data_IF_959153723272
#
_entry.id   IF_959153723272
#
_cell.length_a   1.000
_cell.length_b   1.000
_cell.length_c   1.000
_cell.angle_alpha   90.00
_cell.angle_beta   90.00
_cell.angle_gamma   90.00
#
_symmetry.space_group_name_H-M   'P 1'
#
loop_
_entity.id
_entity.type
_entity.pdbx_description
1 polymer ?
#
# COMPACT_ATOMS: atom_id res chain seq x y z
N UNK A 1 20.28 -13.46 -2.47
CA UNK A 1 20.13 -11.69 -2.28
C UNK A 1 20.52 -11.12 -1.53
N UNK A 2 20.84 -9.96 -1.35
CA UNK A 2 21.11 -9.09 -0.39
C UNK A 2 19.58 -8.65 0.31
N UNK A 3 19.32 -8.22 1.11
CA UNK A 3 17.76 -7.87 2.06
C UNK A 3 18.35 -6.03 1.79
N UNK A 4 18.00 -5.82 0.72
CA UNK A 4 18.10 -4.78 0.69
C UNK A 4 17.07 -3.67 0.52
N UNK A 5 16.78 -2.72 1.73
CA UNK A 5 15.44 -2.08 1.54
C UNK A 5 14.88 -1.40 0.41
N UNK A 6 13.60 -1.19 0.17
CA UNK A 6 13.35 -0.56 -0.70
C UNK A 6 13.38 0.56 -0.92
N UNK A 7 12.85 1.02 0.72
CA UNK A 7 12.63 2.68 1.52
C UNK A 7 13.51 3.45 0.71
N UNK A 8 13.45 4.63 0.42
CA UNK A 8 14.59 5.42 -0.85
C UNK A 8 15.02 4.98 -1.96
N UNK A 9 14.29 3.45 -2.57
CA UNK A 9 14.72 3.29 -3.73
C UNK A 9 13.54 3.83 -4.93
N UNK A 10 13.76 3.67 -6.23
CA UNK A 10 12.70 3.61 -7.02
C UNK A 10 12.20 2.45 -6.49
N UNK A 11 10.86 2.42 -6.60
CA UNK A 11 9.61 1.11 -6.51
C UNK A 11 9.99 0.46 -8.03
N UNK A 12 10.61 -0.71 -8.01
CA UNK A 12 10.60 -1.97 -8.59
C UNK A 12 8.93 -1.97 -9.82
N UNK A 13 9.73 -1.86 -10.56
CA UNK A 13 8.57 -1.08 -12.05
C UNK A 13 8.22 -2.69 -12.62
N UNK A 14 6.65 -2.46 -13.22
CA UNK A 14 5.87 -3.94 -13.43
C UNK A 14 4.64 -3.79 -14.78
N UNK A 15 4.84 -4.43 -15.45
CA UNK A 15 3.82 -4.18 -16.55
C UNK A 15 3.30 -5.84 -16.28
N UNK A 16 1.69 -5.41 -15.72
CA UNK A 16 0.86 -7.06 -15.95
C UNK A 16 -0.57 -6.94 -16.22
N UNK A 17 -1.27 -8.12 -15.95
CA UNK A 17 -3.08 -7.79 -16.20
C UNK A 17 -3.23 -7.73 -14.95
N UNK A 18 -4.67 -6.71 -15.05
CA UNK A 18 -5.10 -6.52 -13.90
C UNK A 18 -6.64 -6.69 -13.75
N UNK A 19 -7.64 -6.78 -12.97
CA UNK A 19 -8.99 -6.75 -12.83
C UNK A 19 -9.64 -5.24 -12.25
N UNK A 20 -9.97 -4.27 -13.26
CA UNK A 20 -10.53 -3.19 -12.80
C UNK A 20 -11.55 -3.01 -11.88
N UNK A 21 -11.59 -1.62 -11.59
CA UNK A 21 -13.09 -1.00 -10.83
C UNK A 21 -14.52 -1.71 -11.36
N UNK A 22 -14.35 -1.47 -12.46
CA UNK A 22 -15.66 -2.16 -13.51
C UNK A 22 -15.82 -3.09 -14.67
N UNK A 23 -14.98 -4.06 -13.32
CA UNK A 23 -14.81 -5.72 -13.83
C UNK A 23 -14.15 -6.44 -15.11
N UNK A 24 -13.51 -4.66 -15.94
CA UNK A 24 -12.96 -5.15 -17.18
C UNK A 24 -11.38 -5.83 -17.09
N UNK A 25 -10.79 -6.53 -17.72
CA UNK A 25 -9.31 -6.47 -17.84
C UNK A 25 -8.86 -5.76 -18.70
N UNK A 26 -7.30 -5.20 -18.05
CA UNK A 26 -6.72 -4.44 -18.11
C UNK A 26 -5.31 -4.89 -18.31
N UNK A 27 -4.18 -3.97 -18.92
CA UNK A 27 -2.73 -4.35 -18.59
C UNK A 27 -2.24 -2.57 -17.80
N UNK A 28 -2.07 -2.86 -16.56
CA UNK A 28 -1.06 -1.29 -16.13
C UNK A 28 0.38 -1.69 -15.50
N UNK A 29 0.57 -0.70 -15.66
CA UNK A 29 2.29 -0.46 -15.52
C UNK A 29 2.33 0.85 -14.59
N UNK A 30 2.99 0.19 -13.33
CA UNK A 30 3.52 1.22 -12.12
C UNK A 30 4.10 2.50 -12.71
N UNK A 31 4.55 2.63 -12.91
CA UNK A 31 5.36 3.90 -13.36
C UNK A 31 4.11 4.90 -14.33
N UNK A 32 3.13 4.10 -14.61
CA UNK A 32 2.51 5.15 -15.36
C UNK A 32 1.38 6.09 -14.58
N UNK A 33 1.70 5.45 -12.81
CA UNK A 33 1.49 6.40 -11.68
C UNK A 33 1.80 7.55 -11.55
N UNK A 34 3.23 7.63 -11.81
CA UNK A 34 3.99 9.03 -11.84
C UNK A 34 2.47 10.46 -11.60
N UNK A 35 3.30 11.43 -10.60
CA UNK A 35 2.33 12.44 -10.63
C UNK A 35 1.72 12.17 -9.36
N UNK A 36 1.11 10.90 -8.99
CA UNK A 36 0.30 10.39 -7.78
C UNK A 36 0.89 9.72 -6.73
N UNK A 37 0.73 9.94 -5.42
CA UNK A 37 0.95 8.72 -4.52
C UNK A 37 0.06 7.24 -5.05
N UNK A 38 0.89 6.03 -4.61
CA UNK A 38 0.86 4.92 -4.53
C UNK A 38 1.06 3.90 -3.34
N UNK A 39 -0.28 3.50 -2.59
CA UNK A 39 -0.25 2.15 -1.46
C UNK A 39 -0.65 1.05 -2.38
N UNK A 40 0.75 0.30 -2.75
CA UNK A 40 0.62 -0.77 -3.36
C UNK A 40 0.74 -1.93 -2.59
N UNK A 41 -0.11 -3.16 -2.32
CA UNK A 41 -0.69 -4.06 -1.42
C UNK A 41 -0.53 -5.61 -2.07
N UNK A 42 0.43 -6.52 -1.45
CA UNK A 42 0.27 -7.74 -1.58
C UNK A 42 -0.69 -8.50 -0.75
N UNK A 43 -1.25 -9.52 -0.97
CA UNK A 43 -1.99 -10.43 -0.43
C UNK A 43 -1.26 -11.75 -0.72
N UNK A 44 -1.37 -13.08 0.14
CA UNK A 44 -0.98 -14.34 -0.24
C UNK A 44 -1.78 -14.92 -1.47
N UNK A 45 -2.99 -14.97 -0.91
CA UNK A 45 -3.95 -15.97 -2.07
C UNK A 45 -5.12 -15.39 -1.82
N UNK A 46 -6.21 -15.39 -3.22
CA UNK A 46 -7.66 -15.33 -3.08
C UNK A 46 -8.20 -16.50 -2.38
N UNK A 47 -9.39 -15.97 -2.09
CA UNK A 47 -10.81 -17.38 -1.45
C UNK A 47 -9.78 -17.33 0.28
N UNK A 48 -8.88 -16.70 0.49
CA UNK A 48 -8.26 -17.19 1.77
C UNK A 48 -8.86 -16.44 3.29
N UNK A 49 -8.23 -16.62 4.10
CA UNK A 49 -8.85 -16.30 5.64
C UNK A 49 -8.65 -14.57 5.82
N UNK A 50 -7.35 -14.18 5.75
CA UNK A 50 -7.02 -13.08 6.57
C UNK A 50 -7.34 -11.87 5.46
N UNK A 51 -7.45 -11.54 4.18
CA UNK A 51 -7.45 -11.53 2.79
C UNK A 51 -8.54 -10.91 2.69
N UNK A 52 -9.95 -11.53 2.51
CA UNK A 52 -10.52 -9.98 2.37
C UNK A 52 -11.04 -9.41 3.28
N UNK A 53 -10.70 -9.32 4.67
CA UNK A 53 -10.67 -8.37 5.48
C UNK A 53 -10.19 -7.45 4.91
N UNK A 54 -8.79 -7.48 4.87
CA UNK A 54 -8.08 -5.88 4.17
C UNK A 54 -8.41 -5.70 3.08
N UNK A 55 -8.93 -6.26 1.97
CA UNK A 55 -9.47 -6.43 0.94
C UNK A 55 -10.63 -5.26 0.79
N UNK A 56 -11.48 -5.77 1.44
CA UNK A 56 -12.71 -5.29 2.15
C UNK A 56 -12.23 -4.06 2.69
N UNK A 57 -11.77 -3.81 4.08
CA UNK A 57 -11.29 -2.04 4.41
C UNK A 57 -10.65 -0.85 3.59
N UNK A 58 -9.27 -1.92 2.88
CA UNK A 58 -9.20 -0.65 1.76
C UNK A 58 -10.16 -0.31 0.92
N UNK A 59 -11.53 -1.08 0.64
CA UNK A 59 -12.23 -0.83 -0.51
C UNK A 59 -13.18 -0.12 -0.27
N UNK A 60 -13.59 0.35 1.67
CA UNK A 60 -14.50 1.01 2.28
C UNK A 60 -14.00 2.26 2.60
N UNK A 61 -12.72 3.01 2.38
CA UNK A 61 -11.60 3.73 2.53
C UNK A 61 -11.50 4.17 1.21
N UNK A 62 -11.32 3.32 0.11
CA UNK A 62 -10.57 3.59 -1.33
C UNK A 62 -11.04 5.24 -1.35
N UNK A 63 -11.85 6.16 -1.40
CA UNK A 63 -12.44 7.30 -1.64
C UNK A 63 -11.56 7.87 -0.71
N UNK A 64 -10.86 8.01 0.30
CA UNK A 64 -10.17 8.88 1.31
C UNK A 64 -8.64 9.01 0.58
N UNK A 65 -8.07 7.79 0.11
CA UNK A 65 -6.88 7.58 -0.78
C UNK A 65 -6.94 8.71 -1.96
N UNK A 66 -8.19 8.52 -3.04
CA UNK A 66 -8.64 9.31 -4.02
C UNK A 66 -8.30 10.95 -3.72
N UNK A 67 -8.84 11.08 -2.96
CA UNK A 67 -9.29 12.59 -2.49
C UNK A 67 -7.54 13.07 -1.93
N UNK A 68 -7.06 12.28 -1.37
CA UNK A 68 -5.50 12.59 -1.57
C UNK A 68 -4.99 12.34 -2.73
N UNK A 69 -5.17 11.91 -3.60
CA UNK A 69 -4.48 11.89 -4.97
C UNK A 69 -3.60 10.49 -4.91
N UNK A 70 -4.27 9.65 -4.20
CA UNK A 70 -3.24 8.39 -3.65
C UNK A 70 -3.96 7.30 -4.64
N UNK A 71 -3.80 6.28 -5.15
CA UNK A 71 -4.25 5.07 -6.12
C UNK A 71 -3.61 4.24 -4.89
N UNK A 72 -4.71 3.06 -4.64
CA UNK A 72 -4.63 2.01 -4.16
C UNK A 72 -4.44 0.81 -5.10
N UNK A 73 -3.67 -0.39 -5.03
CA UNK A 73 -3.15 -1.63 -5.61
C UNK A 73 -3.06 -2.53 -5.28
N UNK A 74 -4.10 -3.51 -5.29
CA UNK A 74 -3.68 -4.77 -4.62
C UNK A 74 -3.17 -6.03 -5.56
N UNK A 75 -2.28 -6.85 -5.00
CA UNK A 75 -1.42 -7.59 -6.06
C UNK A 75 -1.82 -9.15 -5.06
N UNK A 76 -1.53 -10.17 -6.03
CA UNK A 76 -1.42 -11.68 -5.79
C UNK A 76 -0.86 -12.18 -6.77
N UNK A 77 -0.79 -13.52 -6.37
CA UNK A 77 -0.19 -14.66 -7.13
C UNK A 77 -0.89 -15.71 -8.06
N UNK A 78 -2.64 -15.10 -8.00
CA UNK A 78 -3.15 -15.70 -8.27
C UNK A 78 -3.50 -15.09 -10.08
N UNK A 79 -4.76 -15.46 -10.95
CA UNK A 79 -4.57 -15.06 -12.26
C UNK A 79 -6.02 -13.78 -12.02
N UNK A 80 -6.33 -12.93 -12.90
CA UNK A 80 -7.06 -11.90 -13.07
C UNK A 80 -8.29 -12.51 -13.22
N UNK A 81 -8.63 -13.57 -13.54
CA UNK A 81 -9.72 -14.81 -13.80
C UNK A 81 -10.14 -15.24 -12.40
N UNK A 82 -9.72 -15.52 -11.19
CA UNK A 82 -9.51 -16.21 -10.13
C UNK A 82 -10.32 -14.24 -9.31
N UNK A 83 -9.19 -13.91 -9.50
CA UNK A 83 -9.74 -11.88 -9.01
C UNK A 83 -10.77 -11.60 -9.31
N UNK A 84 -11.54 -12.03 -11.13
CA UNK A 84 -13.21 -11.48 -10.85
C UNK A 84 -13.78 -12.49 -10.58
N UNK A 85 -13.90 -13.60 -10.57
CA UNK A 85 -14.32 -14.56 -9.53
C UNK A 85 -14.59 -14.28 -8.26
N UNK A 86 -13.77 -14.16 -7.66
CA UNK A 86 -13.70 -13.58 -6.29
C UNK A 86 -14.67 -12.33 -6.04
N UNK A 87 -14.01 -11.39 -7.59
CA UNK A 87 -15.12 -10.40 -7.14
C UNK A 87 -16.58 -10.45 -7.33
N UNK A 88 -16.92 -11.57 -7.89
CA UNK A 88 -18.19 -11.39 -8.39
C UNK A 88 -19.25 -12.72 -7.29
N UNK A 89 -18.30 -12.71 -5.94
CA UNK A 89 -18.49 -13.70 -5.05
C UNK A 89 -19.01 -13.07 -4.30
N UNK A 90 -20.28 -13.45 -3.50
CA UNK A 90 -21.07 -12.06 -2.31
C UNK A 90 -20.05 -12.72 -1.09
N UNK A 91 -20.39 -11.08 -0.41
CA UNK A 91 -19.14 -11.14 0.82
C UNK A 91 -19.58 -11.85 1.79
N UNK A 92 -20.66 -12.09 1.92
CA UNK A 92 -21.54 -13.36 2.93
C UNK A 92 -21.40 -14.69 2.52
N UNK A 93 -20.54 -14.73 1.22
CA UNK A 93 -20.32 -16.10 0.54
C UNK A 93 -18.75 -16.29 0.95
N UNK A 94 -17.92 -15.53 1.59
CA UNK A 94 -16.55 -15.57 1.27
C UNK A 94 -15.73 -14.36 0.51
N UNK A 95 -16.78 -14.07 -0.31
CA UNK A 95 -16.14 -12.82 -1.58
C UNK A 95 -15.56 -11.64 -0.98
N UNK A 96 -15.09 -10.58 -2.14
CA UNK A 96 -15.09 -9.93 -1.74
C UNK A 96 -15.80 -8.49 -2.32
N UNK A 97 -16.45 -8.96 -3.36
CA UNK A 97 -17.50 -7.81 -3.81
C UNK A 97 -17.08 -7.31 -4.96
N UNK A 98 -17.79 -5.95 -5.36
CA UNK A 98 -17.06 -5.37 -6.70
C UNK A 98 -16.23 -4.48 -6.06
N UNK A 99 -15.03 -4.52 -5.73
CA UNK A 99 -13.67 -3.74 -4.98
C UNK A 99 -13.42 -2.95 -6.12
N UNK A 100 -13.15 -1.65 -5.53
CA UNK A 100 -13.29 -0.36 -6.63
C UNK A 100 -11.74 0.05 -6.49
N UNK A 101 -10.90 -0.45 -6.66
CA UNK A 101 -9.09 -0.42 -7.05
C UNK A 101 -9.08 -1.79 -7.77
N UNK A 102 -7.76 -1.45 -8.49
CA UNK A 102 -7.14 -2.56 -9.41
C UNK A 102 -6.80 -3.80 -9.02
N UNK A 103 -6.93 -4.85 -9.16
CA UNK A 103 -6.41 -6.32 -8.06
C UNK A 103 -5.34 -6.75 -9.72
N UNK A 104 -3.92 -7.05 -9.69
CA UNK A 104 -3.43 -7.41 -10.18
C UNK A 104 -2.66 -8.75 -10.13
N UNK A 105 -2.42 -9.39 -11.17
CA UNK A 105 -1.95 -10.43 -11.52
C UNK A 105 -0.82 -10.63 -11.79
N UNK A 106 -0.02 -11.63 -10.09
CA UNK A 106 1.15 -11.99 -10.25
C UNK A 106 1.55 -13.35 -10.72
N UNK A 107 1.17 -14.16 -11.44
CA UNK A 107 1.48 -15.69 -12.40
C UNK A 107 2.72 -15.87 -11.99
N UNK A 108 3.69 -15.09 -12.93
CA UNK A 108 5.03 -15.26 -12.86
C UNK A 108 5.48 -15.29 -11.88
N UNK A 109 5.11 -14.86 -10.09
CA UNK A 109 5.70 -14.04 -9.15
C UNK A 109 6.91 -13.16 -9.20
N UNK A 110 7.23 -13.18 -10.47
CA UNK A 110 8.06 -11.85 -10.88
C UNK A 110 7.95 -10.25 -9.89
N UNK A 111 6.76 -9.79 -9.73
CA UNK A 111 6.47 -8.60 -9.36
C UNK A 111 6.70 -9.00 -7.17
N UNK A 112 6.20 -10.24 -6.51
CA UNK A 112 6.36 -10.30 -5.70
C UNK A 112 7.98 -10.86 -4.88
N UNK A 113 8.37 -11.56 -6.25
CA UNK A 113 9.79 -11.48 -6.11
C UNK A 113 11.33 -10.25 -6.25
N UNK A 114 10.24 -9.54 -6.96
CA UNK A 114 11.33 -8.12 -7.16
C UNK A 114 10.67 -7.12 -6.50
N UNK A 115 9.90 -7.22 -5.26
CA UNK A 115 9.69 -6.35 -4.01
C UNK A 115 9.96 -7.23 -2.60
N UNK A 116 10.55 -8.73 -2.86
CA UNK A 116 11.02 -9.17 -1.93
C UNK A 116 10.69 -9.62 -0.91
N UNK A 117 9.13 -9.82 -1.18
CA UNK A 117 8.28 -10.47 -0.52
C UNK A 117 7.90 -12.26 -0.81
N UNK A 118 8.08 -12.63 -1.61
CA UNK A 118 7.78 -14.54 -2.16
C UNK A 118 8.52 -15.13 -1.58
N UNK A 119 7.67 -16.02 -0.89
CA UNK A 119 8.27 -17.36 0.27
C UNK A 119 8.17 -18.46 -1.13
N UNK A 120 9.03 -19.23 -0.56
CA UNK A 120 9.79 -20.34 -0.89
C UNK A 120 8.04 -21.34 -1.31
N UNK A 121 6.92 -21.19 -0.23
CA UNK A 121 5.78 -21.62 -0.59
C UNK A 121 4.68 -21.01 -1.89
N UNK A 122 5.40 -20.01 -3.13
CA UNK A 122 4.83 -19.49 -3.97
C UNK A 122 3.89 -18.51 -3.78
N UNK A 123 3.76 -18.05 -2.68
CA UNK A 123 2.87 -16.83 -2.22
C UNK A 123 3.82 -15.69 -1.83
N UNK A 124 2.80 -14.01 -1.88
CA UNK A 124 3.91 -12.99 -1.38
C UNK A 124 3.09 -12.95 0.28
N UNK A 125 4.09 -12.47 1.12
CA UNK A 125 4.21 -12.15 2.57
C UNK A 125 2.81 -10.85 2.31
N UNK A 126 2.44 -10.36 3.38
CA UNK A 126 1.67 -9.17 3.42
C UNK A 126 2.24 -7.50 3.67
N UNK A 127 3.07 -7.74 2.39
CA UNK A 127 4.10 -6.45 2.38
C UNK A 127 3.24 -5.03 1.91
N UNK A 128 3.37 -4.40 2.30
CA UNK A 128 2.93 -3.27 1.67
C UNK A 128 3.93 -2.09 1.49
N UNK A 129 3.73 -0.82 0.70
CA UNK A 129 4.61 -0.41 0.14
C UNK A 129 4.27 1.16 -0.46
N UNK A 130 3.97 2.00 0.27
CA UNK A 130 3.40 3.56 -0.14
C UNK A 130 5.10 4.18 -1.09
N UNK A 131 4.48 4.19 -2.69
CA UNK A 131 5.07 4.83 -3.20
C UNK A 131 4.68 6.44 -3.56
N UNK A 132 5.94 7.29 -3.43
CA UNK A 132 5.88 8.78 -3.89
C UNK A 132 5.10 9.11 -5.40
N UNK A 133 4.99 10.26 -5.16
CA UNK A 133 4.53 10.74 -6.57
C UNK A 133 5.46 10.71 -7.82
N UNK A 134 6.65 10.50 -7.41
CA UNK A 134 8.23 10.56 -8.30
C UNK A 134 8.43 9.02 -8.62
N UNK A 135 7.49 8.12 -7.83
CA UNK A 135 8.13 6.52 -8.47
C UNK A 135 8.49 6.06 -7.27
N UNK A 136 9.16 6.92 -6.18
CA UNK A 136 10.19 6.42 -5.00
C UNK A 136 9.34 5.77 -3.50
N UNK A 137 9.36 4.36 -3.21
CA UNK A 137 9.49 4.06 -1.79
C UNK A 137 9.79 4.55 -0.65
N UNK A 138 9.01 5.03 -0.07
CA UNK A 138 9.07 5.83 1.06
C UNK A 138 8.59 5.49 2.39
N UNK A 139 7.64 4.38 2.41
CA UNK A 139 7.58 3.29 3.63
C UNK A 139 7.26 1.71 3.10
N UNK A 140 7.48 0.95 3.76
CA UNK A 140 7.27 -0.60 3.58
C UNK A 140 6.20 -1.07 4.63
N UNK A 141 6.29 -2.18 5.00
CA UNK A 141 5.41 -3.07 6.19
C UNK A 141 5.25 -4.10 5.36
N UNK A 142 6.18 -5.24 6.11
CA UNK A 142 5.72 -6.61 5.75
C UNK A 142 5.58 -8.01 7.06
N UNK A 143 3.92 -7.69 6.56
CA UNK A 143 3.82 -8.31 7.80
C UNK A 143 3.65 -9.94 7.88
N UNK A 144 3.67 -11.15 8.89
CA UNK A 144 3.94 -12.64 8.47
C UNK A 144 2.13 -12.79 7.89
N UNK A 145 1.84 -14.15 7.03
CA UNK A 145 0.71 -13.93 7.22
C UNK A 145 -0.24 -14.41 7.95
N UNK A 146 -0.32 -15.14 9.68
CA UNK A 146 -1.62 -14.53 10.37
C UNK A 146 -1.89 -13.13 10.40
N UNK A 147 -1.05 -12.11 10.43
CA UNK A 147 -1.17 -10.70 11.05
C UNK A 147 -1.69 -9.51 10.24
N UNK A 148 -2.55 -9.43 9.77
CA UNK A 148 -3.05 -8.80 9.00
C UNK A 148 -2.49 -6.87 9.04
N UNK A 149 -2.85 -6.16 8.01
CA UNK A 149 -2.00 -4.81 8.40
C UNK A 149 -3.99 -3.81 8.73
N UNK A 150 -3.39 -2.54 9.22
CA UNK A 150 -4.01 -1.63 9.61
C UNK A 150 -4.14 -0.50 7.89
N UNK A 151 -5.60 -0.54 7.70
CA UNK A 151 -5.23 0.60 6.81
C UNK A 151 -5.72 2.19 7.46
N UNK A 152 -5.92 2.91 8.31
CA UNK A 152 -5.45 3.79 9.53
C UNK A 152 -4.24 4.00 9.64
N UNK A 153 -3.37 2.98 9.73
CA UNK A 153 -1.99 3.43 9.52
C UNK A 153 -1.46 3.55 8.05
N UNK A 154 -2.24 2.81 7.00
CA UNK A 154 -1.44 3.50 5.83
C UNK A 154 -2.20 4.65 5.23
N UNK A 155 -3.18 5.21 5.71
CA UNK A 155 -3.94 6.29 5.66
C UNK A 155 -2.67 7.57 6.76
N UNK A 156 -2.81 7.40 7.42
CA UNK A 156 -1.64 8.27 8.27
C UNK A 156 -0.58 8.21 7.68
N UNK A 157 0.52 7.62 7.23
CA UNK A 157 1.74 7.63 6.95
C UNK A 157 1.53 8.11 5.10
N UNK A 158 0.49 7.83 4.66
CA UNK A 158 0.08 9.00 3.55
C UNK A 158 0.55 10.65 3.68
N UNK A 159 -0.42 10.73 4.81
CA UNK A 159 -0.82 12.02 5.40
C UNK A 159 0.43 12.47 6.12
N UNK A 160 1.23 11.49 6.52
CA UNK A 160 2.77 12.21 6.65
C UNK A 160 3.58 12.38 5.65
N UNK A 161 3.70 11.74 4.74
CA UNK A 161 4.80 12.09 3.70
C UNK A 161 4.00 13.20 3.25
N UNK A 162 3.14 13.11 3.17
CA UNK A 162 2.07 14.65 2.15
C UNK A 162 2.40 15.91 2.90
N UNK A 163 2.42 15.52 3.97
CA UNK A 163 3.08 16.71 4.93
C UNK A 163 4.39 17.55 5.10
N UNK A 164 5.35 16.48 5.03
CA UNK A 164 6.57 16.27 4.94
C UNK A 164 7.36 17.09 3.38
N UNK A 165 6.49 16.25 2.60
CA UNK A 165 6.87 17.20 0.89
C UNK A 165 6.09 18.45 1.00
N UNK A 166 4.92 19.14 1.29
CA UNK A 166 4.46 20.03 1.39
C UNK A 166 5.26 21.16 2.24
N UNK A 167 5.55 20.85 3.23
CA UNK A 167 5.59 21.58 4.61
C UNK A 167 7.63 22.01 4.86
N UNK A 168 8.27 21.23 3.85
CA UNK A 168 9.20 21.33 3.57
C UNK A 168 10.96 21.52 4.68
N UNK A 169 10.32 21.88 5.64
CA UNK A 169 11.67 21.80 7.05
C UNK A 169 10.63 21.33 8.27
N UNK A 170 9.82 20.69 7.78
CA UNK A 170 9.37 19.65 9.43
C UNK A 170 8.97 18.53 9.55
N UNK A 171 9.25 17.62 10.18
CA UNK A 171 9.02 16.53 9.84
C UNK A 171 7.81 15.96 11.16
N UNK A 172 7.35 14.46 10.99
CA UNK A 172 5.83 14.29 11.47
C UNK A 172 6.39 13.39 13.02
N UNK A 173 6.89 13.99 14.53
CA UNK A 173 6.85 12.90 15.05
C UNK A 173 6.16 11.78 15.23
N UNK A 174 6.96 11.11 16.41
CA UNK A 174 5.83 9.52 16.47
C UNK A 174 4.85 10.15 16.80
N UNK A 175 3.72 8.59 16.38
CA UNK A 175 2.49 8.78 16.59
C UNK A 175 1.47 10.24 15.89
N UNK A 176 2.16 10.57 14.89
CA UNK A 176 1.48 12.23 14.31
C UNK A 176 0.71 11.66 13.39
N UNK A 177 -0.46 12.49 13.52
CA UNK A 177 -1.56 12.26 12.57
C UNK A 177 -1.87 13.60 11.80
N UNK A 178 -2.89 13.83 10.81
CA UNK A 178 -2.94 14.81 10.15
C UNK A 178 -3.78 16.37 11.55
N UNK A 179 -2.79 17.52 11.51
CA UNK A 179 -3.43 18.38 12.04
C UNK A 179 -2.76 18.57 13.45
N UNK A 180 -1.77 17.43 13.87
CA UNK A 180 -1.12 17.36 15.11
C UNK A 180 0.41 18.43 14.96
N UNK A 181 0.52 18.69 16.26
CA UNK A 181 2.20 19.56 15.72
C UNK A 181 2.96 18.66 15.49
N UNK A 182 3.94 19.55 14.46
CA UNK A 182 5.17 19.45 13.77
C UNK A 182 5.75 19.13 14.56
N UNK A 183 7.43 18.97 13.82
CA UNK A 183 8.69 19.51 14.87
C UNK A 183 9.56 19.97 13.26
N UNK A 184 10.36 21.12 13.79
CA UNK A 184 11.47 21.65 13.23
C UNK A 184 12.78 20.81 13.14
N UNK A 185 13.40 19.96 12.33
CA UNK A 185 14.74 19.62 12.20
C UNK A 185 15.75 19.92 12.54
N UNK A 186 15.98 20.98 13.84
CA UNK A 186 17.03 21.89 14.14
C UNK A 186 16.89 21.47 15.77
N UNK A 187 17.91 21.38 16.18
CA UNK A 187 17.93 21.69 17.86
C UNK A 187 17.03 21.99 18.50
N UNK A 188 16.93 23.43 18.54
CA UNK A 188 15.62 24.45 18.90
C UNK A 188 14.47 23.73 18.55
N UNK A 189 14.50 23.19 17.66
CA UNK A 189 13.12 22.81 17.28
C UNK A 189 13.00 21.76 18.18
N UNK A 190 12.99 20.88 18.14
CA UNK A 190 13.38 19.94 18.73
C UNK A 190 13.00 20.28 19.86
N UNK A 191 13.95 20.91 21.29
CA UNK A 191 13.96 21.29 22.57
C UNK A 191 12.32 22.09 22.75
N UNK A 192 11.97 22.71 21.70
CA UNK A 192 10.47 23.48 21.68
C UNK A 192 9.56 22.61 21.76
N UNK A 193 9.56 21.77 20.73
CA UNK A 193 8.50 20.26 20.61
C UNK A 193 8.93 19.58 21.59
N UNK A 194 9.51 18.78 22.39
CA UNK A 194 9.82 18.08 23.26
C UNK A 194 9.48 18.81 25.10
N UNK A 195 9.88 20.00 25.09
CA UNK A 195 9.46 21.08 26.00
C UNK A 195 7.87 20.84 26.37
N UNK A 196 6.81 20.94 25.43
CA UNK A 196 5.37 20.53 25.60
C UNK A 196 5.21 19.11 25.58
N UNK A 197 5.59 18.29 24.87
CA UNK A 197 5.22 16.65 24.19
C UNK A 197 6.11 15.89 25.12
N UNK A 198 6.70 16.19 25.69
CA UNK A 198 7.81 14.99 26.02
C UNK A 198 7.90 14.64 27.59
N UNK A 199 6.42 14.92 28.17
CA UNK A 199 6.29 14.41 29.52
C UNK A 199 4.79 13.75 29.17
#
# INVERSE_FOLDING_TARGET
>A
MSLTTLVTQEAPDFTAQAVLPDNSFAEITLSKYRGKYVVLFFYPLDFTFVCPSEILAFNKRVAEFKEKNCEVIGVSVDSKFTHLAWKNTAVDQGGIGNVQYPLVEDLTKDIARSYGILLPAGVALRGLFLIDTKGVVRHSIINDLPLGRSVGEALRMLDALQFVETHGGEVCPANWQEGAESMKPTKEGVSQYLAKHGK
#
